data_IF_306927688844
#
_entry.id   IF_306927688844
#
_cell.length_a   1.000
_cell.length_b   1.000
_cell.length_c   1.000
_cell.angle_alpha   90.00
_cell.angle_beta   90.00
_cell.angle_gamma   90.00
#
_symmetry.space_group_name_H-M   'P 1'
#
loop_
_entity.id
_entity.type
_entity.pdbx_description
1 polymer ?
#
# COMPACT_ATOMS: atom_id res chain seq x y z
N UNK A 1 63.32 16.92 -6.93
CA UNK A 1 62.57 15.92 -6.38
C UNK A 1 61.15 16.26 -6.00
N UNK A 2 59.98 16.16 -6.58
CA UNK A 2 58.64 16.91 -5.77
C UNK A 2 57.90 15.17 -6.00
N UNK A 3 57.57 14.76 -4.32
CA UNK A 3 56.78 13.55 -3.88
C UNK A 3 55.51 13.75 -4.99
N UNK A 4 54.97 13.05 -5.27
CA UNK A 4 53.48 12.67 -5.45
C UNK A 4 52.75 11.76 -4.84
N UNK A 5 51.98 12.57 -3.77
CA UNK A 5 51.20 12.22 -2.65
C UNK A 5 50.22 12.06 -3.72
N UNK A 6 49.97 10.12 -3.64
CA UNK A 6 48.97 9.57 -4.07
C UNK A 6 47.56 9.77 -3.01
N UNK A 7 46.89 10.61 -3.79
CA UNK A 7 45.09 11.21 -2.89
C UNK A 7 44.39 9.36 -2.99
N UNK A 8 44.83 8.65 -1.27
CA UNK A 8 44.19 7.32 -1.19
C UNK A 8 42.58 7.81 -1.47
N UNK A 9 41.52 7.10 -1.96
CA UNK A 9 40.82 7.57 -1.71
C UNK A 9 40.08 6.67 -0.77
N UNK A 10 39.22 7.22 0.14
CA UNK A 10 38.80 7.11 1.35
C UNK A 10 37.65 5.85 1.07
N UNK A 11 37.70 4.76 0.65
CA UNK A 11 36.48 3.99 0.53
C UNK A 11 35.66 3.91 2.03
N UNK A 12 34.68 4.97 1.43
CA UNK A 12 33.38 4.82 2.70
C UNK A 12 32.63 3.55 3.23
N UNK A 13 32.69 2.87 4.50
CA UNK A 13 32.07 1.68 5.15
C UNK A 13 30.70 1.36 4.59
N UNK A 14 30.86 0.62 4.00
CA UNK A 14 29.06 0.05 3.82
C UNK A 14 28.19 -0.46 4.84
N UNK A 15 27.29 0.18 5.06
CA UNK A 15 26.27 -0.07 5.40
C UNK A 15 25.93 -1.62 5.69
N UNK A 16 26.00 -2.42 4.68
CA UNK A 16 25.79 -3.54 4.79
C UNK A 16 26.33 -4.17 3.58
N UNK A 17 26.59 -5.60 3.20
CA UNK A 17 26.72 -6.52 2.55
C UNK A 17 26.09 -5.60 0.79
N UNK A 18 27.24 -5.58 -0.31
CA UNK A 18 26.85 -5.75 -1.36
C UNK A 18 26.40 -4.09 -1.69
N UNK A 19 27.42 -2.89 -1.33
CA UNK A 19 26.78 -1.40 -1.66
C UNK A 19 26.21 -1.54 -1.01
N UNK A 20 25.46 -1.16 -0.26
CA UNK A 20 24.61 0.14 1.07
C UNK A 20 25.40 0.53 1.63
N UNK A 21 24.69 1.72 1.35
CA UNK A 21 25.34 2.54 2.38
C UNK A 21 24.17 3.37 2.95
N UNK A 22 25.46 3.44 4.24
CA UNK A 22 24.58 4.57 5.56
C UNK A 22 24.40 6.06 5.02
N UNK A 23 22.75 6.69 5.50
CA UNK A 23 22.39 7.65 4.69
C UNK A 23 22.86 8.89 5.54
N UNK A 24 23.99 8.84 6.78
CA UNK A 24 24.08 9.65 7.31
C UNK A 24 25.97 10.24 6.77
N UNK A 25 26.58 9.27 5.88
CA UNK A 25 27.48 9.29 5.40
C UNK A 25 26.93 9.65 4.38
N UNK A 26 25.75 9.31 3.35
CA UNK A 26 25.50 10.09 1.91
C UNK A 26 24.93 11.77 2.33
N UNK A 27 24.57 11.68 3.28
CA UNK A 27 23.78 13.12 3.61
C UNK A 27 25.47 14.29 3.62
N UNK A 28 25.86 13.84 4.63
CA UNK A 28 27.60 14.54 4.81
C UNK A 28 28.73 14.64 3.57
N UNK A 29 28.70 13.73 2.84
CA UNK A 29 28.83 13.72 1.25
C UNK A 29 28.43 14.40 0.18
N UNK A 30 26.99 14.59 0.19
CA UNK A 30 26.31 14.87 -0.48
C UNK A 30 26.44 16.13 -1.39
N UNK A 31 26.99 17.04 -1.00
CA UNK A 31 27.91 17.98 -1.61
C UNK A 31 29.13 17.53 -2.23
N UNK A 32 29.74 16.83 -2.27
CA UNK A 32 30.70 15.90 -2.62
C UNK A 32 30.25 14.90 -4.00
N UNK A 33 28.66 14.21 -3.33
CA UNK A 33 28.65 13.48 -4.43
C UNK A 33 27.80 14.21 -5.76
N UNK A 34 26.84 14.50 -5.49
CA UNK A 34 26.04 16.01 -6.62
C UNK A 34 27.22 16.24 -7.59
N UNK A 35 28.68 16.74 -7.13
CA UNK A 35 29.09 17.01 -8.27
C UNK A 35 30.13 15.59 -8.97
N UNK A 36 29.54 14.27 -8.22
CA UNK A 36 30.19 13.32 -8.75
C UNK A 36 28.77 12.68 -9.46
N UNK A 37 27.71 12.51 -9.64
CA UNK A 37 26.43 12.66 -10.49
C UNK A 37 26.33 13.69 -11.87
N UNK A 38 27.19 14.91 -11.36
CA UNK A 38 27.03 15.78 -12.38
C UNK A 38 28.00 15.09 -13.82
N UNK A 39 28.67 14.22 -13.59
CA UNK A 39 30.05 13.53 -14.53
C UNK A 39 29.10 12.59 -15.74
N UNK A 40 28.00 12.64 -15.89
CA UNK A 40 27.25 11.87 -17.53
C UNK A 40 27.42 13.12 -18.08
N UNK A 41 27.14 14.60 -17.65
CA UNK A 41 27.32 15.34 -18.93
C UNK A 41 28.78 16.79 -18.26
N UNK A 42 29.73 16.18 -18.89
CA UNK A 42 30.92 16.91 -18.98
C UNK A 42 30.71 18.18 -18.23
N UNK A 43 31.13 18.81 -17.31
CA UNK A 43 30.95 20.18 -16.45
C UNK A 43 31.98 21.03 -18.10
N UNK A 44 32.87 20.80 -18.84
CA UNK A 44 33.09 21.29 -19.70
C UNK A 44 32.48 22.28 -20.82
N UNK A 45 31.24 21.69 -20.82
CA UNK A 45 29.62 21.51 -22.09
C UNK A 45 29.12 22.95 -21.52
N UNK A 46 29.19 23.14 -20.04
CA UNK A 46 28.13 24.24 -19.50
C UNK A 46 28.98 25.63 -19.85
N UNK A 47 30.16 26.05 -19.92
CA UNK A 47 30.80 27.29 -19.75
C UNK A 47 31.18 27.51 -21.36
N UNK A 48 30.07 27.48 -22.33
CA UNK A 48 30.49 27.44 -23.58
C UNK A 48 29.41 27.29 -24.18
N UNK A 49 28.58 26.88 -23.85
CA UNK A 49 27.14 26.35 -24.86
C UNK A 49 26.25 27.30 -25.12
N UNK A 50 25.66 27.72 -26.42
CA UNK A 50 24.81 28.89 -26.77
C UNK A 50 23.65 28.64 -25.95
N UNK A 51 22.70 29.55 -25.55
CA UNK A 51 21.76 29.46 -24.63
C UNK A 51 20.67 28.13 -25.41
N UNK A 52 19.79 27.06 -25.00
CA UNK A 52 19.13 26.31 -25.21
C UNK A 52 18.03 26.74 -26.07
N UNK A 53 18.07 26.19 -27.11
CA UNK A 53 17.05 26.63 -28.12
C UNK A 53 15.64 26.60 -27.72
N UNK A 54 14.93 27.51 -28.06
CA UNK A 54 13.23 27.04 -27.63
C UNK A 54 12.73 26.38 -27.91
N UNK A 55 12.16 25.84 -27.17
CA UNK A 55 11.31 24.47 -27.68
C UNK A 55 9.98 24.57 -28.23
N UNK A 56 9.89 23.95 -29.10
CA UNK A 56 8.44 24.64 -29.80
C UNK A 56 7.22 24.44 -28.93
N UNK A 57 6.87 23.84 -27.92
CA UNK A 57 5.98 24.49 -27.34
C UNK A 57 6.47 25.63 -25.94
N UNK A 58 7.59 26.17 -26.34
CA UNK A 58 7.12 27.43 -25.93
C UNK A 58 6.88 29.14 -26.89
N UNK A 59 6.85 27.95 -27.54
CA UNK A 59 6.76 29.13 -29.47
C UNK A 59 4.71 29.14 -29.60
N UNK A 60 4.25 28.97 -28.36
CA UNK A 60 3.10 28.82 -28.79
C UNK A 60 2.22 28.61 -27.55
N UNK A 61 0.95 29.37 -27.66
CA UNK A 61 0.11 29.18 -25.96
C UNK A 61 -0.54 27.90 -25.86
N UNK A 62 -0.65 27.40 -24.53
CA UNK A 62 -0.85 25.99 -24.27
C UNK A 62 -2.34 25.85 -24.54
N UNK A 63 -2.96 24.48 -24.27
CA UNK A 63 -4.42 23.77 -24.09
C UNK A 63 -4.92 25.15 -23.03
N UNK A 64 -6.26 25.14 -23.13
CA UNK A 64 -7.55 26.03 -21.90
C UNK A 64 -7.59 25.16 -20.92
N UNK A 65 -7.89 25.88 -20.18
CA UNK A 65 -8.05 25.24 -18.69
C UNK A 65 -8.99 23.98 -19.05
N UNK A 66 -9.59 23.17 -17.77
CA UNK A 66 -10.35 22.30 -17.84
C UNK A 66 -11.16 22.23 -16.50
N UNK A 67 -12.45 21.69 -16.47
CA UNK A 67 -12.93 21.91 -14.93
C UNK A 67 -12.28 20.81 -14.04
N UNK A 68 -11.47 19.70 -14.48
CA UNK A 68 -11.42 18.98 -13.61
C UNK A 68 -9.42 18.05 -14.24
N UNK A 69 -8.32 18.76 -13.46
CA UNK A 69 -7.07 18.31 -14.11
C UNK A 69 -7.01 17.12 -14.09
N UNK A 70 -6.00 16.30 -15.54
CA UNK A 70 -5.74 15.36 -15.95
C UNK A 70 -4.19 15.37 -15.55
N UNK A 71 -3.51 14.34 -15.67
CA UNK A 71 -2.42 13.85 -15.40
C UNK A 71 -1.86 14.02 -17.10
N UNK A 72 -0.67 14.90 -17.05
CA UNK A 72 0.10 14.97 -18.51
C UNK A 72 -0.07 13.62 -19.39
N UNK A 73 -0.71 13.78 -20.52
CA UNK A 73 -0.71 12.76 -21.74
C UNK A 73 0.67 11.22 -21.67
N UNK A 74 1.68 12.17 -21.49
CA UNK A 74 3.52 11.58 -21.09
C UNK A 74 3.12 10.52 -19.96
N UNK A 75 1.98 10.23 -18.90
CA UNK A 75 2.40 9.69 -17.78
C UNK A 75 1.05 8.51 -18.21
N UNK A 76 0.44 8.29 -19.42
CA UNK A 76 -0.59 7.69 -20.11
C UNK A 76 -0.23 6.34 -19.55
N UNK A 77 0.83 5.72 -19.28
CA UNK A 77 1.10 4.31 -19.03
C UNK A 77 1.11 4.63 -17.15
N UNK A 78 0.62 5.61 -16.36
CA UNK A 78 1.16 5.45 -15.04
C UNK A 78 -0.50 4.92 -14.88
N UNK A 79 -1.00 3.85 -15.03
CA UNK A 79 -2.53 2.97 -14.75
C UNK A 79 -2.65 1.77 -13.54
N UNK A 80 -3.81 1.36 -13.47
CA UNK A 80 -3.89 0.23 -12.80
C UNK A 80 -4.54 -0.96 -13.48
N UNK A 81 -3.92 -1.95 -13.46
CA UNK A 81 -4.18 -3.53 -14.33
C UNK A 81 -5.03 -3.95 -13.76
N UNK A 82 -5.70 -4.31 -14.26
CA UNK A 82 -7.54 -4.85 -14.62
C UNK A 82 -7.59 -6.14 -14.76
N UNK A 83 -8.28 -7.03 -13.85
CA UNK A 83 -8.37 -8.60 -14.13
C UNK A 83 -9.87 -8.66 -13.98
N UNK A 84 -10.43 -8.84 -14.84
CA UNK A 84 -12.12 -9.27 -14.97
C UNK A 84 -12.12 -10.43 -15.56
N UNK A 85 -12.37 -11.87 -14.80
CA UNK A 85 -13.13 -13.00 -15.13
C UNK A 85 -13.95 -13.17 -16.20
N UNK A 86 -13.87 -13.62 -17.72
CA UNK A 86 -14.71 -13.15 -18.57
C UNK A 86 -16.60 -14.13 -17.93
N UNK A 87 -16.20 -15.17 -17.22
CA UNK A 87 -17.31 -16.00 -16.68
C UNK A 87 -17.71 -15.82 -15.23
N UNK A 88 -17.43 -14.44 -14.35
CA UNK A 88 -18.14 -13.58 -13.73
C UNK A 88 -18.13 -12.30 -13.25
N UNK A 89 -19.53 -11.73 -14.28
CA UNK A 89 -19.56 -10.67 -14.56
C UNK A 89 -19.40 -9.54 -12.81
N UNK A 90 -19.07 -8.75 -13.24
CA UNK A 90 -18.61 -7.35 -12.38
C UNK A 90 -17.57 -8.00 -11.23
N UNK A 91 -16.92 -9.46 -11.14
CA UNK A 91 -15.74 -9.66 -10.42
C UNK A 91 -14.89 -9.47 -10.91
N UNK A 92 -13.86 -8.89 -10.16
CA UNK A 92 -12.72 -8.14 -10.91
C UNK A 92 -11.60 -7.43 -9.43
N UNK A 93 -10.72 -6.94 -10.16
CA UNK A 93 -9.50 -6.20 -9.44
C UNK A 93 -8.88 -5.17 -10.08
N UNK A 94 -8.58 -4.46 -10.18
CA UNK A 94 -7.47 -3.35 -10.81
C UNK A 94 -6.61 -2.98 -9.54
N UNK A 95 -5.45 -2.98 -10.27
CA UNK A 95 -4.17 -2.93 -9.08
C UNK A 95 -3.33 -1.62 -9.17
N UNK A 96 -2.86 -1.22 -7.91
CA UNK A 96 -2.21 0.19 -8.00
C UNK A 96 -0.87 0.26 -8.64
N UNK A 97 0.18 0.67 -9.28
CA UNK A 97 1.13 0.79 -9.70
C UNK A 97 1.94 1.14 -9.01
N UNK A 98 2.38 0.49 -7.57
CA UNK A 98 3.29 0.99 -6.90
C UNK A 98 4.87 1.49 -7.52
N UNK A 99 5.27 0.86 -8.00
CA UNK A 99 6.33 1.17 -8.74
C UNK A 99 6.47 2.41 -9.84
N UNK A 100 5.21 2.98 -9.90
CA UNK A 100 5.36 4.61 -10.55
C UNK A 100 4.58 5.44 -9.80
N UNK A 101 4.44 5.08 -8.42
CA UNK A 101 3.82 5.92 -7.39
C UNK A 101 4.99 6.72 -6.45
N UNK A 102 5.27 7.71 -5.89
CA UNK A 102 6.31 8.41 -4.79
C UNK A 102 5.24 8.52 -3.30
N UNK A 103 5.84 9.39 -2.74
CA UNK A 103 5.09 9.50 -1.43
C UNK A 103 4.33 8.20 -0.80
N UNK A 104 3.35 8.52 0.21
CA UNK A 104 2.21 7.83 0.83
C UNK A 104 0.97 7.56 0.19
N UNK A 105 0.74 8.74 -0.17
CA UNK A 105 -0.91 8.51 -0.75
C UNK A 105 -1.09 8.14 -2.49
N UNK A 106 -2.04 7.57 -2.20
CA UNK A 106 -2.70 7.21 -3.61
C UNK A 106 -3.43 8.01 -4.16
N UNK A 107 -3.39 8.11 -5.35
CA UNK A 107 -4.15 9.15 -6.53
C UNK A 107 -5.28 8.19 -6.40
N UNK A 108 -6.48 9.32 -6.33
CA UNK A 108 -7.76 8.57 -6.39
C UNK A 108 -8.41 7.95 -7.50
N UNK A 109 -7.76 7.56 -8.87
CA UNK A 109 -7.41 7.15 -9.65
C UNK A 109 -7.00 5.95 -9.91
N UNK A 110 -5.99 6.08 -9.35
CA UNK A 110 -4.93 4.97 -9.32
C UNK A 110 -5.15 4.22 -7.77
N UNK A 111 -6.38 4.26 -6.86
CA UNK A 111 -6.61 3.46 -5.83
C UNK A 111 -6.70 2.05 -6.08
N UNK A 112 -6.66 1.10 -5.70
CA UNK A 112 -7.13 -0.50 -6.13
C UNK A 112 -8.29 -0.66 -6.01
N UNK A 113 -8.91 -1.07 -6.32
CA UNK A 113 -10.26 -1.91 -6.30
C UNK A 113 -10.15 -3.51 -6.52
N UNK A 114 -11.28 -4.02 -5.76
CA UNK A 114 -11.60 -5.17 -5.59
C UNK A 114 -13.31 -5.40 -5.74
N UNK A 115 -13.90 -6.13 -6.69
CA UNK A 115 -15.64 -6.14 -6.39
C UNK A 115 -15.86 -7.99 -6.67
N UNK A 116 -16.65 -8.17 -6.36
CA UNK A 116 -17.83 -9.09 -6.37
C UNK A 116 -18.81 -9.42 -7.29
N UNK A 117 -18.98 -8.32 -7.63
CA UNK A 117 -20.48 -8.01 -8.40
C UNK A 117 -20.57 -6.64 -9.27
N UNK A 118 -19.68 -6.10 -9.29
CA UNK A 118 -18.97 -4.75 -9.75
C UNK A 118 -19.58 -3.73 -8.96
N UNK A 119 -19.47 -2.45 -9.74
CA UNK A 119 -19.90 -1.53 -9.16
C UNK A 119 -20.93 -1.02 -9.22
N UNK A 120 -22.07 -0.50 -8.16
CA UNK A 120 -23.02 0.01 -8.36
C UNK A 120 -23.64 1.35 -8.59
N UNK A 121 -24.25 1.93 -9.55
CA UNK A 121 -24.92 2.88 -9.58
C UNK A 121 -25.83 3.66 -8.23
N UNK A 122 -25.11 4.57 -7.79
CA UNK A 122 -26.17 4.53 -6.15
C UNK A 122 -26.50 6.41 -6.11
N UNK A 123 -28.00 6.26 -6.20
CA UNK A 123 -28.01 7.82 -5.99
C UNK A 123 -27.98 8.00 -4.52
N UNK A 124 -27.24 9.13 -4.12
CA UNK A 124 -27.54 9.50 -2.87
C UNK A 124 -28.56 9.72 -2.04
N UNK A 125 -29.03 10.51 -2.77
CA UNK A 125 -30.35 10.99 -2.37
C UNK A 125 -31.37 9.63 -1.61
N UNK A 126 -31.45 8.59 -2.78
CA UNK A 126 -32.09 7.77 -2.05
C UNK A 126 -31.40 6.74 -1.04
N UNK A 127 -30.05 6.74 -1.00
CA UNK A 127 -29.27 5.77 -0.44
C UNK A 127 -29.22 6.52 1.05
N UNK A 128 -29.71 5.21 1.87
CA UNK A 128 -29.66 5.02 3.49
C UNK A 128 -28.55 4.21 4.19
N UNK A 129 -28.06 4.50 5.33
CA UNK A 129 -27.71 3.87 6.76
C UNK A 129 -28.34 3.61 7.45
N UNK A 130 -28.73 1.86 8.03
CA UNK A 130 -29.63 2.20 9.14
C UNK A 130 -28.49 1.20 10.02
N UNK A 131 -28.81 1.87 11.39
CA UNK A 131 -28.10 1.42 12.15
C UNK A 131 -29.44 0.66 13.38
N UNK A 132 -29.58 -0.84 13.93
CA UNK A 132 -30.13 -1.62 14.22
C UNK A 132 -29.38 -2.69 15.09
N UNK A 133 -30.38 -3.29 15.71
CA UNK A 133 -30.13 -4.91 16.46
C UNK A 133 -30.22 -4.38 18.18
N UNK A 134 -28.75 -4.74 18.80
CA UNK A 134 -29.03 -4.57 20.10
C UNK A 134 -28.19 -3.34 20.11
N UNK A 135 -28.99 -2.23 19.62
CA UNK A 135 -29.57 -0.42 20.48
C UNK A 135 -30.60 -0.27 20.72
N UNK A 136 -30.77 1.04 21.80
CA UNK A 136 -31.71 0.98 22.28
C UNK A 136 -32.92 1.98 21.29
N UNK A 137 -32.52 2.45 20.33
CA UNK A 137 -32.91 3.64 19.11
C UNK A 137 -32.59 2.94 17.53
N UNK A 138 -32.86 2.46 16.99
CA UNK A 138 -32.93 1.73 15.86
C UNK A 138 -32.39 3.20 14.92
N UNK A 139 -31.40 3.62 14.06
CA UNK A 139 -31.40 4.94 13.37
C UNK A 139 -31.36 4.81 12.25
N UNK A 140 -31.81 5.70 11.21
CA UNK A 140 -31.43 5.95 9.81
C UNK A 140 -31.19 6.84 9.35
N UNK A 141 -29.91 7.10 8.34
CA UNK A 141 -29.72 8.28 8.22
C UNK A 141 -29.35 8.16 6.61
N UNK A 142 -29.41 9.56 5.74
CA UNK A 142 -29.57 9.84 4.81
C UNK A 142 -28.15 10.57 4.75
N UNK A 143 -27.39 10.85 4.10
CA UNK A 143 -26.19 11.08 3.25
C UNK A 143 -25.87 12.81 3.62
N UNK A 144 -26.73 13.64 3.80
CA UNK A 144 -26.84 14.68 4.22
C UNK A 144 -27.40 14.95 5.94
N UNK A 145 -27.86 14.13 6.56
CA UNK A 145 -28.07 13.82 8.32
C UNK A 145 -26.84 13.53 8.66
N UNK A 146 -25.71 12.88 8.00
CA UNK A 146 -24.14 12.10 8.03
C UNK A 146 -23.26 13.49 7.65
N UNK A 147 -23.77 14.44 6.55
CA UNK A 147 -22.56 15.49 7.10
C UNK A 147 -22.92 16.39 7.58
N UNK A 148 -23.87 16.35 8.96
CA UNK A 148 -23.89 17.33 9.89
C UNK A 148 -23.50 17.38 11.65
N UNK A 149 -22.86 15.81 11.60
CA UNK A 149 -22.49 15.24 12.38
C UNK A 149 -20.23 15.66 12.72
N UNK A 150 -19.86 15.94 13.64
CA UNK A 150 -18.93 16.01 13.54
C UNK A 150 -17.79 15.32 12.41
N UNK A 151 -17.08 15.36 11.70
CA UNK A 151 -16.28 15.13 10.52
C UNK A 151 -14.47 15.17 11.27
N UNK A 152 -14.12 13.63 10.97
CA UNK A 152 -12.53 13.92 11.20
C UNK A 152 -11.91 13.38 9.88
N UNK A 153 -10.60 13.15 9.75
CA UNK A 153 -9.54 12.87 8.92
C UNK A 153 -8.80 12.18 9.26
N UNK A 154 -8.25 11.06 8.59
CA UNK A 154 -7.36 10.04 8.68
C UNK A 154 -6.95 9.50 7.71
N UNK A 155 -5.47 9.68 7.86
CA UNK A 155 -4.77 8.69 6.59
C UNK A 155 -4.59 7.17 7.31
N UNK A 156 -4.77 6.08 6.16
CA UNK A 156 -4.57 4.96 6.23
C UNK A 156 -4.65 4.34 5.18
N UNK A 157 -3.89 2.99 5.45
CA UNK A 157 -3.95 2.08 4.44
C UNK A 157 -5.46 1.12 3.63
N UNK A 158 -5.51 0.58 2.98
CA UNK A 158 -6.26 -0.35 2.79
C UNK A 158 -5.76 -1.59 1.88
N UNK A 159 -5.54 -2.57 2.60
CA UNK A 159 -4.78 -3.93 1.66
C UNK A 159 -5.75 -4.79 1.61
N UNK A 160 -6.14 -5.60 0.47
CA UNK A 160 -6.99 -6.83 0.24
C UNK A 160 -6.26 -7.70 0.95
N UNK A 161 -6.97 -9.03 1.64
CA UNK A 161 -6.62 -10.07 2.40
C UNK A 161 -5.88 -10.66 1.53
N UNK A 162 -6.22 -11.01 -0.23
CA UNK A 162 -5.51 -11.95 -0.90
C UNK A 162 -4.56 -11.17 -1.83
N UNK A 163 -3.87 -10.17 -1.26
CA UNK A 163 -3.16 -9.09 -1.96
C UNK A 163 -1.61 -10.15 -1.53
N UNK A 164 -0.88 -10.39 -2.49
CA UNK A 164 0.66 -11.17 -2.45
C UNK A 164 0.28 -12.68 -2.45
N UNK A 165 -0.88 -12.63 -2.66
CA UNK A 165 -0.92 -14.35 -2.89
C UNK A 165 -0.35 -15.20 -3.79
N UNK A 166 -0.09 -14.74 -4.78
CA UNK A 166 1.03 -15.45 -5.74
C UNK A 166 2.15 -16.23 -4.85
N UNK A 167 2.94 -15.41 -4.08
CA UNK A 167 3.68 -15.77 -3.37
C UNK A 167 3.74 -17.02 -2.41
N UNK A 168 2.68 -17.62 -2.16
CA UNK A 168 2.12 -18.94 -1.75
C UNK A 168 2.51 -20.12 -3.00
N UNK A 169 2.45 -19.77 -3.88
CA UNK A 169 3.16 -20.65 -4.99
C UNK A 169 4.29 -21.22 -4.58
N UNK A 170 4.65 -22.28 -5.32
CA UNK A 170 6.07 -23.41 -5.53
C UNK A 170 7.14 -22.56 -5.99
N UNK A 171 6.83 -21.58 -7.60
CA UNK A 171 7.40 -21.20 -8.15
C UNK A 171 7.26 -19.84 -8.17
N UNK A 172 8.70 -18.80 -7.93
CA UNK A 172 7.90 -17.35 -8.71
C UNK A 172 7.24 -17.07 -9.47
N UNK A 173 6.10 -16.25 -9.55
CA UNK A 173 5.76 -15.64 -10.87
C UNK A 173 6.31 -14.46 -11.31
N UNK A 174 6.91 -14.63 -12.78
CA UNK A 174 7.26 -13.77 -13.00
C UNK A 174 6.90 -12.49 -13.80
N UNK A 175 6.17 -12.00 -12.49
CA UNK A 175 5.83 -10.62 -12.17
C UNK A 175 6.30 -9.46 -11.86
N UNK A 176 5.83 -8.19 -12.08
CA UNK A 176 6.06 -6.92 -11.85
C UNK A 176 5.13 -6.62 -10.23
N UNK A 177 5.87 -5.68 -9.55
CA UNK A 177 5.48 -5.34 -8.19
C UNK A 177 4.05 -5.02 -7.96
N UNK A 178 3.42 -4.64 -9.56
CA UNK A 178 2.01 -4.30 -9.53
C UNK A 178 1.17 -5.17 -9.98
N UNK A 179 1.65 -6.30 -10.46
CA UNK A 179 0.61 -7.44 -10.16
C UNK A 179 0.46 -8.24 -8.97
N UNK A 180 2.01 -8.31 -8.28
CA UNK A 180 1.92 -9.18 -7.29
C UNK A 180 1.44 -8.60 -6.39
N UNK A 181 1.81 -7.22 -6.17
CA UNK A 181 1.08 -6.58 -4.55
C UNK A 181 0.82 -5.33 -4.51
N UNK A 182 -0.12 -5.13 -6.00
CA UNK A 182 -1.01 -3.76 -5.77
C UNK A 182 -2.40 -3.99 -5.68
N UNK A 183 -2.36 -4.63 -4.67
CA UNK A 183 -3.83 -4.54 -4.02
C UNK A 183 -3.81 -3.74 -2.63
N UNK A 184 -3.33 -3.35 -2.63
CA UNK A 184 -2.82 -2.18 -1.47
C UNK A 184 -2.63 -0.55 -1.98
N UNK A 185 -3.67 0.14 -1.24
CA UNK A 185 -3.28 1.90 -1.18
C UNK A 185 -3.33 2.42 -0.22
N UNK A 186 -3.33 3.50 -0.16
CA UNK A 186 -3.29 4.70 1.29
C UNK A 186 -3.75 5.66 0.78
N UNK A 187 -4.55 6.64 1.37
CA UNK A 187 -5.63 7.89 1.22
C UNK A 187 -6.26 8.71 2.48
N UNK A 188 -5.91 9.73 2.47
CA UNK A 188 -6.86 10.54 3.55
C UNK A 188 -8.49 9.93 3.23
N UNK A 189 -8.91 9.67 4.48
CA UNK A 189 -9.79 8.93 4.24
C UNK A 189 -11.05 10.32 5.26
N UNK A 190 -11.92 10.98 4.73
CA UNK A 190 -13.03 12.22 5.75
C UNK A 190 -14.54 11.25 5.89
N UNK A 191 -14.73 11.25 7.35
CA UNK A 191 -16.15 10.90 7.06
C UNK A 191 -16.28 11.40 9.08
N UNK A 192 -17.51 10.55 9.05
CA UNK A 192 -17.88 10.93 10.71
C UNK A 192 -17.93 9.19 11.39
N UNK A 193 -17.39 9.50 12.45
CA UNK A 193 -16.94 8.71 13.89
C UNK A 193 -17.91 7.53 13.97
N UNK A 194 -17.72 6.21 13.73
CA UNK A 194 -19.07 5.05 13.93
C UNK A 194 -19.26 5.19 15.13
N UNK A 195 -18.38 5.31 16.34
CA UNK A 195 -18.76 5.38 17.93
C UNK A 195 -19.86 6.68 18.05
N UNK A 196 -19.62 7.56 17.46
CA UNK A 196 -20.88 8.90 17.85
C UNK A 196 -21.75 8.21 17.21
N UNK A 197 -22.23 7.18 15.99
CA UNK A 197 -23.56 7.19 15.31
C UNK A 197 -24.04 5.81 16.46
N UNK A 198 -22.91 4.90 16.75
CA UNK A 198 -23.11 3.95 18.26
C UNK A 198 -23.85 4.54 19.17
N UNK A 199 -23.27 5.38 19.55
CA UNK A 199 -23.41 6.12 21.12
C UNK A 199 -24.79 6.78 21.31
N UNK A 200 -25.11 7.45 20.09
CA UNK A 200 -26.77 8.10 19.80
C UNK A 200 -27.91 6.96 19.40
N UNK A 201 -27.44 5.70 19.03
CA UNK A 201 -28.31 5.00 18.94
C UNK A 201 -28.75 3.47 20.39
N UNK A 202 -27.50 3.66 21.00
CA UNK A 202 -27.23 3.39 22.35
C UNK A 202 -27.10 2.24 22.13
N UNK A 203 -25.97 1.58 22.28
CA UNK A 203 -25.74 0.33 22.39
C UNK A 203 -26.16 0.00 24.01
N UNK A 204 -26.46 -1.56 23.26
CA UNK A 204 -26.84 -2.62 24.45
C UNK A 204 -25.94 -3.08 25.15
N UNK A 205 -25.86 -3.43 26.61
CA UNK A 205 -24.75 -3.95 27.16
C UNK A 205 -24.31 -5.61 26.69
N UNK A 206 -25.23 -6.10 25.93
CA UNK A 206 -25.11 -7.31 25.66
C UNK A 206 -23.93 -7.15 24.36
N UNK A 207 -24.43 -6.57 23.38
CA UNK A 207 -23.43 -5.88 22.27
C UNK A 207 -22.25 -6.38 22.57
N UNK A 208 -21.30 -6.88 21.87
CA UNK A 208 -19.83 -7.42 21.38
C UNK A 208 -19.78 -6.98 20.24
N UNK A 209 -20.49 -6.85 18.83
CA UNK A 209 -19.92 -7.37 17.52
C UNK A 209 -20.86 -6.37 16.90
N UNK A 210 -20.96 -6.21 15.34
CA UNK A 210 -21.55 -5.77 14.93
C UNK A 210 -21.88 -6.68 13.20
N UNK A 211 -22.68 -6.41 12.32
CA UNK A 211 -22.38 -6.58 11.18
C UNK A 211 -22.76 -5.71 10.27
N UNK A 212 -21.64 -5.27 9.07
CA UNK A 212 -21.60 -4.18 8.46
C UNK A 212 -22.20 -4.79 6.93
N UNK A 213 -22.80 -4.23 6.05
CA UNK A 213 -23.54 -4.79 4.96
C UNK A 213 -23.31 -3.91 3.92
N UNK A 214 -22.87 -4.04 2.82
CA UNK A 214 -22.82 -3.35 1.07
C UNK A 214 -24.19 -3.18 0.10
N UNK A 215 -24.34 -2.37 0.01
CA UNK A 215 -25.20 -1.75 -1.04
C UNK A 215 -25.05 -2.74 -2.53
N UNK A 216 -24.22 -3.27 -3.12
CA UNK A 216 -24.09 -4.11 -4.07
C UNK A 216 -25.16 -5.48 -4.15
N UNK A 217 -24.93 -5.88 -5.28
CA UNK A 217 -25.37 -7.38 -5.34
C UNK A 217 -24.92 -8.41 -4.96
N UNK A 218 -23.86 -8.25 -4.28
CA UNK A 218 -23.29 -9.65 -3.76
C UNK A 218 -23.41 -9.21 -2.22
N UNK A 219 -24.14 -8.47 -1.86
CA UNK A 219 -24.22 -8.31 -0.59
C UNK A 219 -23.27 -8.23 0.40
N UNK A 220 -22.10 -7.79 0.31
CA UNK A 220 -20.87 -7.93 0.80
C UNK A 220 -21.03 -7.85 2.42
N UNK A 221 -20.83 -8.59 3.58
CA UNK A 221 -21.17 -8.43 4.84
C UNK A 221 -20.49 -8.92 5.86
N UNK A 222 -19.79 -8.16 6.57
CA UNK A 222 -18.36 -8.49 7.71
C UNK A 222 -18.70 -8.51 9.06
N UNK A 223 -18.50 -9.27 10.04
CA UNK A 223 -18.54 -8.98 11.31
C UNK A 223 -17.45 -8.93 12.04
N UNK A 224 -17.65 -6.87 12.37
CA UNK A 224 -16.67 -6.10 13.01
C UNK A 224 -16.76 -6.58 15.09
N UNK A 225 -15.80 -6.73 15.66
CA UNK A 225 -15.54 -6.35 16.79
C UNK A 225 -16.62 -4.84 17.45
N UNK A 226 -17.17 -4.93 17.89
CA UNK A 226 -17.77 -3.76 18.87
C UNK A 226 -16.81 -2.57 19.10
N UNK A 227 -15.68 -3.18 19.83
CA UNK A 227 -14.55 -2.21 20.25
C UNK A 227 -13.26 -1.83 19.24
N UNK A 228 -13.52 -2.83 18.04
CA UNK A 228 -12.57 -2.09 16.96
C UNK A 228 -13.54 -0.55 16.19
N UNK A 229 -15.08 -0.77 16.47
CA UNK A 229 -15.75 0.03 15.47
C UNK A 229 -15.87 1.27 16.61
N UNK A 230 -15.75 1.27 17.96
CA UNK A 230 -15.61 1.97 19.07
C UNK A 230 -14.60 3.05 19.20
N UNK A 231 -13.17 2.09 18.70
CA UNK A 231 -11.77 2.71 18.65
C UNK A 231 -11.66 3.82 17.68
N UNK A 232 -11.90 3.44 16.18
CA UNK A 232 -10.78 4.09 15.13
C UNK A 232 -12.12 4.24 13.47
N UNK A 233 -13.10 3.61 13.78
CA UNK A 233 -14.11 3.08 12.63
C UNK A 233 -14.76 4.70 12.22
N UNK A 234 -14.78 4.92 11.07
CA UNK A 234 -15.40 6.11 10.27
C UNK A 234 -15.98 5.31 9.57
N UNK A 235 -17.25 5.67 9.05
CA UNK A 235 -17.90 6.70 7.86
C UNK A 235 -17.35 7.42 7.14
N UNK A 236 -16.95 6.99 5.99
CA UNK A 236 -16.13 7.28 5.30
C UNK A 236 -17.00 8.07 3.75
N UNK A 237 -17.00 9.41 3.96
CA UNK A 237 -17.60 10.24 3.27
C UNK A 237 -16.60 11.09 1.48
N UNK A 238 -15.56 10.99 2.00
CA UNK A 238 -14.45 11.92 1.30
C UNK A 238 -12.99 10.68 1.31
N UNK A 239 -12.17 11.01 0.48
CA UNK A 239 -11.03 10.22 -0.40
C UNK A 239 -9.81 11.76 -0.51
N UNK A 240 -9.40 11.86 -0.05
CA UNK A 240 -8.26 12.80 -0.90
C UNK A 240 -8.88 14.08 -1.26
N UNK A 241 -9.82 14.49 -0.05
CA UNK A 241 -10.46 16.09 -0.53
C UNK A 241 -11.76 16.08 -1.42
N UNK A 242 -11.97 14.61 -2.02
CA UNK A 242 -13.15 14.41 -3.01
C UNK A 242 -14.54 13.98 -2.67
N UNK A 243 -15.50 13.42 -3.04
CA UNK A 243 -16.11 12.40 -2.50
C UNK A 243 -15.53 11.39 -2.67
N UNK A 244 -16.02 10.24 -2.08
CA UNK A 244 -15.50 8.68 -2.25
C UNK A 244 -15.82 8.11 -3.54
N UNK A 245 -15.46 7.98 -4.76
CA UNK A 245 -15.31 7.11 -6.26
C UNK A 245 -16.07 5.78 -6.40
N UNK A 246 -17.08 5.93 -6.82
CA UNK A 246 -18.38 4.59 -7.16
C UNK A 246 -17.40 3.64 -6.89
N UNK A 247 -16.19 2.81 -7.26
CA UNK A 247 -15.45 1.82 -7.40
C UNK A 247 -14.84 2.00 -5.82
N UNK A 248 -14.55 2.85 -4.88
CA UNK A 248 -14.06 2.90 -3.96
C UNK A 248 -15.19 2.79 -2.78
N UNK A 249 -16.88 3.06 -3.39
CA UNK A 249 -17.47 2.46 -2.03
C UNK A 249 -18.31 4.07 -2.28
N UNK A 250 -18.67 4.77 -2.98
CA UNK A 250 -19.85 5.75 -2.57
C UNK A 250 -21.58 5.79 -2.85
N UNK A 251 -21.56 6.10 -1.94
CA UNK A 251 -21.75 7.35 -1.46
C UNK A 251 -21.11 7.49 -0.18
N UNK A 252 -20.78 6.13 0.95
CA UNK A 252 -19.91 6.37 1.85
C UNK A 252 -19.60 4.48 2.04
N UNK A 253 -18.78 4.46 2.64
CA UNK A 253 -18.19 3.14 3.41
C UNK A 253 -17.66 3.04 4.79
N UNK A 254 -17.93 2.00 5.20
CA UNK A 254 -16.62 1.84 6.02
C UNK A 254 -15.64 1.41 6.04
N UNK A 255 -14.37 2.34 6.51
CA UNK A 255 -13.34 2.22 7.14
C UNK A 255 -12.76 1.70 8.67
N UNK A 256 -11.83 0.79 8.68
CA UNK A 256 -11.60 0.58 9.88
C UNK A 256 -10.13 0.07 9.43
N UNK A 257 -8.99 1.23 10.03
CA UNK A 257 -7.84 1.45 10.07
C UNK A 257 -6.97 0.19 10.27
N UNK A 258 -6.32 -0.58 9.63
CA UNK A 258 -5.50 -1.76 9.59
C UNK A 258 -6.07 -2.82 9.75
N UNK A 259 -6.95 -3.31 9.53
CA UNK A 259 -8.14 -3.84 9.19
C UNK A 259 -8.07 -4.29 7.36
N UNK A 260 -7.93 -5.49 7.55
CA UNK A 260 -8.03 -6.19 5.98
C UNK A 260 -9.03 -5.77 4.97
N UNK A 261 -8.83 -5.57 3.30
CA UNK A 261 -9.62 -4.48 2.99
C UNK A 261 -11.47 -4.94 2.47
N UNK A 262 -11.12 -6.36 2.78
CA UNK A 262 -12.94 -7.26 2.71
C UNK A 262 -13.51 -6.44 3.80
N UNK A 263 -12.89 -6.35 5.28
CA UNK A 263 -13.70 -6.36 6.29
C UNK A 263 -14.14 -4.52 5.94
N UNK A 264 -13.68 -3.56 5.43
CA UNK A 264 -13.48 -2.08 4.85
C UNK A 264 -14.48 -1.89 4.21
N UNK A 265 -16.24 -2.31 4.47
CA UNK A 265 -17.46 -2.99 3.53
C UNK A 265 -17.87 -1.46 2.69
N UNK A 266 -17.88 -1.20 1.21
CA UNK A 266 -17.93 -0.63 0.71
C UNK A 266 -19.52 -0.25 0.06
N UNK A 267 -20.03 1.01 -0.37
CA UNK A 267 -21.19 0.98 -0.40
C UNK A 267 -22.41 0.65 0.79
N UNK A 268 -21.77 0.94 2.40
CA UNK A 268 -22.09 0.73 3.64
C UNK A 268 -24.03 1.24 3.65
N UNK A 269 -24.98 0.36 3.77
CA UNK A 269 -26.40 0.18 3.67
C UNK A 269 -26.99 -0.04 5.09
N UNK A 270 -25.94 -0.57 5.87
CA UNK A 270 -26.42 -1.28 7.01
C UNK A 270 -24.78 -1.47 8.51
N UNK A 271 -25.98 -1.70 9.53
CA UNK A 271 -24.81 -1.80 10.47
C UNK A 271 -26.30 -2.69 11.64
N UNK A 272 -25.93 -3.97 11.84
CA UNK A 272 -26.66 -4.66 12.95
C UNK A 272 -25.61 -4.93 14.11
N UNK A 273 -26.02 -4.29 15.33
CA UNK A 273 -25.48 -4.82 16.75
C UNK A 273 -26.06 -5.91 17.01
N UNK A 274 -24.47 -6.57 17.59
CA UNK A 274 -25.01 -8.20 17.76
C UNK A 274 -24.46 -8.67 19.03
N UNK A 275 -24.76 -9.59 19.69
CA UNK A 275 -23.96 -10.40 20.66
C UNK A 275 -22.68 -10.90 20.07
N UNK A 276 -22.66 -12.00 19.46
CA UNK A 276 -21.88 -12.44 19.25
C UNK A 276 -21.40 -12.02 16.71
N UNK A 277 -20.49 -12.77 16.50
CA UNK A 277 -20.43 -12.59 14.81
C UNK A 277 -21.29 -13.34 14.41
N UNK A 278 -21.60 -13.06 13.41
CA UNK A 278 -22.38 -13.63 12.12
C UNK A 278 -21.98 -14.44 10.93
N UNK A 279 -22.93 -15.81 10.88
CA UNK A 279 -21.32 -16.36 10.10
C UNK A 279 -22.20 -16.14 8.51
N UNK A 280 -21.44 -15.14 8.01
CA UNK A 280 -22.17 -14.62 6.83
C UNK A 280 -21.78 -15.06 5.84
N UNK A 281 -21.77 -15.46 4.38
CA UNK A 281 -21.40 -15.92 3.23
C UNK A 281 -19.64 -15.94 3.00
N UNK A 282 -19.70 -14.41 3.60
CA UNK A 282 -18.18 -13.88 3.18
C UNK A 282 -17.37 -14.42 4.71
N UNK A 283 -17.46 -14.75 5.99
CA UNK A 283 -17.14 -15.44 6.89
C UNK A 283 -17.09 -17.19 7.04
N UNK A 284 -17.54 -17.50 6.00
CA UNK A 284 -17.64 -19.28 6.24
C UNK A 284 -17.23 -19.76 4.82
N UNK A 285 -17.42 -19.17 3.82
CA UNK A 285 -17.06 -19.82 2.37
C UNK A 285 -15.71 -18.95 2.19
N UNK A 286 -15.47 -17.67 2.54
CA UNK A 286 -13.88 -17.12 1.91
C UNK A 286 -13.50 -16.45 3.83
N UNK A 287 -12.69 -15.81 3.02
CA UNK A 287 -11.68 -15.50 4.14
C UNK A 287 -11.25 -15.78 5.73
N UNK A 288 -10.89 -17.31 5.39
CA UNK A 288 -10.90 -17.97 6.05
C UNK A 288 -9.22 -18.36 5.61
N UNK A 289 -8.60 -19.15 6.30
CA UNK A 289 -7.01 -19.74 6.37
C UNK A 289 -6.76 -21.52 6.27
N UNK A 290 -6.63 -22.08 5.73
CA UNK A 290 -6.56 -23.25 5.48
C UNK A 290 -4.91 -23.49 6.65
N UNK A 291 -4.79 -24.28 7.89
CA UNK A 291 -3.44 -23.92 8.45
C UNK A 291 -2.92 -25.55 8.24
N UNK A 292 -1.53 -25.54 8.35
CA UNK A 292 -1.01 -27.10 8.15
C UNK A 292 -1.58 -28.29 8.75
N UNK A 293 -2.37 -27.70 10.27
CA UNK A 293 -3.02 -28.88 10.85
C UNK A 293 -4.09 -28.99 10.21
N UNK A 294 -4.37 -28.73 9.17
CA UNK A 294 -6.09 -28.91 8.49
C UNK A 294 -7.12 -28.34 9.22
N UNK A 295 -6.99 -27.40 10.18
CA UNK A 295 -7.63 -26.15 10.91
C UNK A 295 -7.29 -25.08 9.74
N UNK A 296 -8.99 -24.44 10.10
CA UNK A 296 -9.50 -23.27 9.36
C UNK A 296 -8.91 -22.03 10.63
N UNK A 297 -8.50 -20.89 10.14
CA UNK A 297 -8.45 -20.03 10.59
C UNK A 297 -9.51 -18.83 10.25
N UNK A 298 -10.21 -18.82 11.15
CA UNK A 298 -11.31 -17.39 10.64
C UNK A 298 -11.13 -16.43 11.67
N UNK A 299 -11.47 -14.99 11.75
CA UNK A 299 -11.29 -13.64 11.98
C UNK A 299 -9.84 -12.78 12.18
N UNK A 300 -8.91 -13.41 11.38
CA UNK A 300 -7.48 -12.44 11.05
C UNK A 300 -7.88 -11.18 10.44
N UNK A 301 -7.90 -10.23 10.92
CA UNK A 301 -8.51 -9.04 11.20
C UNK A 301 -7.29 -7.85 10.64
N UNK A 302 -6.39 -7.76 11.46
CA UNK A 302 -5.69 -6.12 11.35
C UNK A 302 -3.92 -7.12 10.33
N UNK A 303 -3.61 -6.56 9.41
CA UNK A 303 -2.47 -6.59 8.69
C UNK A 303 -1.48 -6.67 9.41
N UNK A 304 -0.73 -7.56 9.50
CA UNK A 304 0.65 -7.82 10.19
C UNK A 304 1.50 -6.66 9.64
N UNK A 305 2.83 -6.85 9.68
CA UNK A 305 3.81 -5.79 9.46
C UNK A 305 4.79 -6.16 8.35
N UNK A 306 4.75 -5.59 6.85
CA UNK A 306 5.15 -5.50 6.02
C UNK A 306 5.54 -4.80 5.26
N UNK A 307 6.41 -5.11 4.44
CA UNK A 307 7.60 -3.74 3.52
C UNK A 307 7.51 -4.75 2.21
N UNK A 308 7.90 -3.96 1.37
CA UNK A 308 8.07 -4.37 -0.33
C UNK A 308 9.02 -3.42 -0.72
N UNK A 309 9.85 -3.68 -1.40
CA UNK A 309 10.79 -2.63 -2.67
C UNK A 309 10.10 -2.56 -3.95
N UNK A 310 9.72 -1.46 -4.11
CA UNK A 310 8.99 -0.54 -5.44
C UNK A 310 9.90 -0.47 -6.57
N UNK A 311 11.13 -0.06 -6.13
CA UNK A 311 12.36 0.30 -7.12
C UNK A 311 13.97 0.26 -6.44
N UNK A 312 14.47 -0.73 -7.07
CA UNK A 312 14.43 -1.49 -8.38
C UNK A 312 13.45 -2.20 -8.01
N UNK A 313 12.51 -3.17 -8.97
CA UNK A 313 11.83 -3.75 -9.05
C UNK A 313 11.60 -4.74 -10.64
N UNK A 314 10.88 -5.61 -10.54
CA UNK A 314 10.90 -6.72 -11.94
C UNK A 314 10.13 -5.69 -13.19
N UNK A 315 10.29 -6.14 -14.48
CA UNK A 315 10.38 -5.23 -15.03
C UNK A 315 11.12 -3.83 -15.33
N UNK A 316 12.13 -3.16 -14.52
CA UNK A 316 13.26 -2.71 -14.65
C UNK A 316 14.53 -2.81 -15.30
N UNK A 317 15.09 -2.23 -15.71
CA UNK A 317 16.71 -2.68 -16.09
C UNK A 317 17.12 -1.72 -15.63
N UNK A 318 18.36 -1.82 -14.91
CA UNK A 318 19.62 -1.46 -14.68
C UNK A 318 20.40 -0.75 -15.35
N UNK A 319 20.61 0.50 -15.43
CA UNK A 319 21.53 1.18 -16.62
C UNK A 319 23.25 1.04 -16.12
N UNK A 320 23.61 0.32 -15.69
CA UNK A 320 25.01 -0.13 -15.58
C UNK A 320 25.15 0.15 -14.10
N UNK A 321 26.82 -0.71 -13.63
CA UNK A 321 27.39 -0.08 -12.47
C UNK A 321 27.11 1.61 -12.09
N UNK A 322 26.60 1.87 -10.65
CA UNK A 322 26.31 2.96 -10.17
C UNK A 322 25.76 3.58 -8.97
N UNK A 323 25.58 4.23 -8.64
CA UNK A 323 24.84 4.84 -7.61
C UNK A 323 23.10 4.87 -7.88
N UNK A 324 22.75 4.39 -7.01
CA UNK A 324 20.87 3.75 -7.36
C UNK A 324 20.53 3.91 -5.96
N UNK A 325 18.62 4.37 -5.78
CA UNK A 325 18.04 4.34 -4.58
C UNK A 325 17.35 2.64 -4.74
N UNK A 326 17.37 2.63 -3.71
CA UNK A 326 16.39 1.75 -3.14
C UNK A 326 15.49 1.94 -2.22
N UNK A 327 14.61 1.83 -3.37
CA UNK A 327 12.96 2.87 -2.58
C UNK A 327 11.69 1.83 -2.05
N UNK A 328 11.33 1.62 -1.32
CA UNK A 328 9.78 0.90 -0.64
C UNK A 328 8.70 1.39 -0.26
N UNK A 329 8.14 0.77 -0.20
CA UNK A 329 6.62 0.97 1.38
C UNK A 329 6.93 -0.30 2.37
N UNK A 330 6.43 0.36 3.76
CA UNK A 330 6.16 -0.46 4.55
C UNK A 330 5.21 -0.03 5.35
N UNK A 331 4.15 -0.94 6.04
CA UNK A 331 3.01 -0.74 6.73
C UNK A 331 2.50 -1.92 7.92
N UNK A 332 1.93 -1.23 8.79
CA UNK A 332 1.55 -2.30 9.92
C UNK A 332 -0.02 -1.94 10.25
N UNK A 333 -0.92 -2.81 10.01
CA UNK A 333 -2.48 -2.66 10.91
C UNK A 333 -2.49 -2.73 12.49
N UNK A 334 -1.80 -3.26 12.81
CA UNK A 334 -1.28 -3.20 14.71
C UNK A 334 -0.84 -1.61 15.00
N UNK A 335 -0.01 -1.06 14.18
CA UNK A 335 0.53 0.74 14.67
C UNK A 335 1.50 1.03 13.63
N UNK A 336 2.48 1.56 14.07
CA UNK A 336 3.62 2.33 13.47
C UNK A 336 4.66 1.62 13.07
N UNK A 337 5.04 1.91 11.71
CA UNK A 337 6.66 0.91 11.36
C UNK A 337 7.80 1.82 12.52
N UNK A 338 8.34 1.33 13.09
CA UNK A 338 9.31 1.92 13.72
C UNK A 338 11.05 1.79 12.73
N UNK A 339 10.82 0.55 12.21
CA UNK A 339 11.70 -0.17 11.60
C UNK A 339 11.99 -0.64 10.27
N UNK A 340 12.79 -0.29 8.66
CA UNK A 340 12.60 -1.05 7.88
C UNK A 340 14.47 -1.41 7.61
N UNK A 341 14.46 -2.28 7.88
CA UNK A 341 15.76 -2.96 6.80
C UNK A 341 15.87 -3.90 5.44
N UNK A 342 17.02 -2.87 4.88
CA UNK A 342 17.05 -3.71 3.45
C UNK A 342 18.41 -4.45 3.22
N UNK A 343 18.25 -5.55 2.81
CA UNK A 343 19.58 -6.46 2.24
C UNK A 343 19.59 -6.42 0.50
N UNK A 344 21.09 -6.33 0.16
CA UNK A 344 21.76 -6.52 -1.37
C UNK A 344 22.02 -7.83 -1.28
N UNK A 345 22.53 -9.00 -0.27
CA UNK A 345 23.04 -10.05 -0.31
C UNK A 345 22.04 -11.03 -0.38
N UNK A 346 20.68 -10.78 -0.51
CA UNK A 346 19.87 -11.99 0.01
C UNK A 346 19.68 -12.41 1.53
N UNK A 347 19.26 -11.45 2.13
CA UNK A 347 19.09 -11.67 3.78
C UNK A 347 20.49 -12.19 4.43
N UNK A 348 21.89 -12.44 4.35
CA UNK A 348 22.90 -12.17 4.72
C UNK A 348 23.79 -11.02 5.40
N UNK A 349 22.93 -9.97 4.74
CA UNK A 349 23.87 -8.30 5.62
C UNK A 349 22.64 -7.67 5.53
N UNK A 350 22.07 -6.97 6.65
CA UNK A 350 20.90 -5.70 6.65
C UNK A 350 21.28 -4.60 7.03
N UNK A 351 20.88 -3.41 6.33
CA UNK A 351 21.33 -2.06 7.01
C UNK A 351 20.00 -1.27 7.05
N UNK A 352 19.96 -0.34 7.78
CA UNK A 352 18.63 0.30 8.49
C UNK A 352 18.40 1.28 7.52
N UNK A 353 17.04 1.20 6.77
CA UNK A 353 17.18 2.36 5.89
C UNK A 353 16.40 3.35 6.10
N UNK A 354 16.23 4.91 5.67
CA UNK A 354 15.40 5.93 5.88
C UNK A 354 14.43 5.76 5.84
N UNK A 355 13.25 6.09 6.79
CA UNK A 355 11.99 6.48 6.54
C UNK A 355 11.40 7.81 6.44
N UNK A 356 10.99 7.81 5.24
CA UNK A 356 10.04 9.47 5.06
C UNK A 356 8.93 9.75 5.95
N UNK A 357 9.57 10.85 6.51
CA UNK A 357 8.41 11.60 7.28
C UNK A 357 7.08 12.15 6.69
N UNK A 358 6.09 12.04 7.10
CA UNK A 358 5.60 11.64 8.62
C UNK A 358 5.50 10.08 8.30
N UNK A 359 5.74 9.46 9.62
CA UNK A 359 5.23 8.00 9.91
C UNK A 359 4.10 7.49 10.69
N UNK A 360 2.98 7.10 10.08
CA UNK A 360 1.51 6.97 11.05
C UNK A 360 1.15 6.09 11.68
N UNK A 361 0.83 5.39 12.01
CA UNK A 361 -0.02 3.92 12.30
C UNK A 361 -1.25 4.28 11.68
N UNK A 362 -0.95 2.34 10.92
CA UNK A 362 -1.63 1.79 10.47
C UNK A 362 -1.99 2.87 9.12
N UNK A 363 -0.96 3.45 8.21
CA UNK A 363 -0.72 4.03 7.08
C UNK A 363 0.78 3.45 6.68
N UNK A 364 0.69 4.12 5.10
CA UNK A 364 2.02 3.93 4.06
C UNK A 364 3.12 4.48 4.93
N UNK A 365 4.15 3.82 5.17
CA UNK A 365 5.62 4.43 5.20
C UNK A 365 6.47 4.09 4.00
N UNK A 366 7.11 5.47 3.75
CA UNK A 366 7.96 5.15 2.46
C UNK A 366 9.42 5.09 2.94
N UNK A 367 10.17 4.23 2.60
CA UNK A 367 11.81 3.80 3.04
C UNK A 367 12.40 4.10 1.57
N UNK A 368 13.83 4.52 1.91
CA UNK A 368 14.98 4.76 1.26
C UNK A 368 16.17 4.13 1.83
N UNK A 369 17.14 4.41 0.56
CA UNK A 369 18.31 3.54 1.08
C UNK A 369 19.30 3.44 -0.02
N UNK A 370 20.24 4.63 -0.13
CA UNK A 370 21.42 4.50 -1.21
C UNK A 370 21.95 3.09 -1.12
N UNK A 371 22.42 2.68 -2.64
CA UNK A 371 23.01 1.55 -2.90
C UNK A 371 23.98 1.87 -3.96
N UNK A 372 25.20 1.59 -4.20
CA UNK A 372 26.07 1.35 -4.75
C UNK A 372 26.08 -0.13 -5.44
N UNK A 373 25.39 -0.14 -6.84
CA UNK A 373 25.57 -1.21 -7.44
C UNK A 373 26.87 -1.56 -8.32
N UNK A 374 27.73 -2.96 -7.85
CA UNK A 374 28.84 -2.53 -8.64
C UNK A 374 28.47 -3.13 -10.22
N UNK A 375 27.14 -3.76 -10.53
CA UNK A 375 27.16 -4.58 -11.69
C UNK A 375 27.19 -6.25 -11.96
N UNK A 376 27.57 -6.61 -10.84
CA UNK A 376 27.12 -8.02 -10.52
C UNK A 376 25.79 -8.54 -9.76
N UNK A 377 25.53 -9.74 -9.51
CA UNK A 377 24.58 -10.78 -9.13
C UNK A 377 24.39 -10.23 -7.58
N UNK A 378 22.68 -9.37 -7.35
CA UNK A 378 22.47 -9.05 -5.78
C UNK A 378 20.97 -9.24 -5.84
N UNK A 379 20.72 -9.51 -4.64
CA UNK A 379 19.61 -9.93 -4.08
C UNK A 379 18.75 -8.88 -3.32
N UNK A 380 18.12 -8.55 -3.70
CA UNK A 380 17.48 -7.22 -2.78
C UNK A 380 15.87 -7.74 -1.92
N UNK A 381 16.08 -7.84 -0.80
CA UNK A 381 14.97 -7.56 0.27
C UNK A 381 15.08 -6.67 1.31
N UNK A 382 13.29 -6.11 1.56
CA UNK A 382 13.53 -5.51 2.56
C UNK A 382 12.23 -6.02 4.07
N UNK A 383 12.56 -5.71 4.98
CA UNK A 383 11.70 -6.25 6.15
C UNK A 383 11.34 -5.20 7.49
N UNK A 384 10.07 -5.16 7.38
CA UNK A 384 9.53 -4.24 8.16
C UNK A 384 9.48 -4.59 9.71
N UNK A 385 9.71 -3.46 11.11
CA UNK A 385 9.54 -4.09 12.32
C UNK A 385 8.16 -2.75 12.51
N UNK A 386 7.33 -3.36 13.34
CA UNK A 386 6.09 -2.50 13.66
C UNK A 386 6.98 -1.80 15.27
N UNK A 387 5.72 -1.51 16.19
CA UNK A 387 5.52 -0.27 17.25
C UNK A 387 5.31 -1.69 18.41
N UNK A 388 5.03 -2.46 18.25
CA UNK A 388 4.44 -3.49 18.82
C UNK A 388 5.86 -4.55 19.12
N UNK A 389 6.89 -4.43 18.00
CA UNK A 389 8.24 -5.25 18.28
C UNK A 389 7.89 -6.34 17.00
N UNK A 390 6.54 -6.53 16.39
CA UNK A 390 6.97 -7.59 15.52
C UNK A 390 7.64 -7.78 14.66
N UNK A 391 8.18 -8.47 13.53
CA UNK A 391 9.49 -8.38 12.74
C UNK A 391 8.97 -8.87 11.53
N UNK A 392 9.01 -8.71 10.23
CA UNK A 392 8.16 -9.02 8.86
C UNK A 392 8.96 -10.70 8.78
N UNK A 393 8.41 -11.68 8.98
CA UNK A 393 9.01 -13.23 8.56
C UNK A 393 9.76 -12.87 7.35
N UNK A 394 10.48 -13.84 7.30
CA UNK A 394 11.22 -14.85 5.75
C UNK A 394 9.57 -15.58 5.26
N UNK A 395 9.89 -16.03 3.71
CA UNK A 395 8.67 -15.88 2.78
C UNK A 395 9.15 -17.75 3.74
N UNK A 396 10.33 -18.59 3.95
CA UNK A 396 10.08 -20.01 4.49
C UNK A 396 9.32 -20.06 6.13
N UNK A 397 9.36 -18.95 6.66
CA UNK A 397 8.90 -19.11 8.39
C UNK A 397 7.38 -18.98 7.86
N UNK A 398 6.88 -18.24 7.43
CA UNK A 398 5.84 -17.59 7.19
C UNK A 398 4.77 -19.16 6.29
N UNK A 399 5.42 -19.92 5.35
CA UNK A 399 5.38 -20.89 4.48
C UNK A 399 4.79 -21.87 5.43
N UNK A 400 5.63 -22.16 6.49
CA UNK A 400 6.56 -23.55 7.77
C UNK A 400 4.88 -22.95 8.46
N UNK A 401 4.53 -21.80 9.13
CA UNK A 401 3.40 -21.33 9.89
C UNK A 401 2.18 -21.46 9.38
N UNK A 402 2.02 -20.87 8.48
CA UNK A 402 0.56 -20.80 7.29
C UNK A 402 -0.23 -22.00 6.32
N UNK A 403 1.36 -22.65 6.46
CA UNK A 403 1.64 -23.75 5.30
C UNK A 403 1.30 -23.20 3.61
N UNK A 404 1.73 -23.38 2.55
CA UNK A 404 1.91 -23.24 1.21
C UNK A 404 0.13 -22.82 0.75
N UNK A 405 -0.61 -23.88 1.17
CA UNK A 405 -2.36 -23.70 0.55
C UNK A 405 -2.46 -22.48 1.12
N UNK A 406 -2.18 -21.48 1.92
CA UNK A 406 -3.03 -19.87 2.68
C UNK A 406 -3.42 -19.45 1.41
N UNK A 407 -4.29 -18.38 1.35
CA UNK A 407 -4.77 -17.64 0.52
C UNK A 407 -4.72 -16.55 0.99
N UNK A 408 -4.59 -15.89 2.32
CA UNK A 408 -4.35 -14.35 2.82
C UNK A 408 -3.39 -14.30 3.50
N UNK A 409 -3.10 -13.19 3.85
CA UNK A 409 -2.13 -12.16 4.63
C UNK A 409 -0.89 -12.50 4.31
N UNK A 410 -0.51 -13.01 3.61
CA UNK A 410 0.91 -12.77 2.88
C UNK A 410 1.39 -11.67 3.24
N UNK A 411 2.48 -12.31 4.29
CA UNK A 411 3.49 -11.02 4.82
C UNK A 411 4.83 -11.24 5.06
N UNK A 412 5.51 -12.30 4.24
CA UNK A 412 6.85 -12.58 3.92
C UNK A 412 7.49 -11.97 3.07
N UNK A 413 8.74 -11.95 3.47
CA UNK A 413 9.86 -10.94 2.63
C UNK A 413 9.87 -11.64 1.46
N UNK A 414 9.82 -10.62 0.54
CA UNK A 414 10.09 -10.82 -1.11
C UNK A 414 11.05 -10.25 -2.05
N UNK A 415 11.55 -11.30 -2.69
CA UNK A 415 13.37 -11.09 -3.04
C UNK A 415 12.78 -10.61 -4.44
N UNK A 416 14.05 -9.56 -5.01
CA UNK A 416 14.22 -9.34 -6.58
C UNK A 416 15.75 -9.45 -7.19
N UNK A 417 16.06 -10.08 -7.44
CA UNK A 417 16.96 -10.90 -8.44
C UNK A 417 17.36 -9.57 -9.05
N UNK A 418 18.78 -8.80 -9.06
CA UNK A 418 19.31 -8.19 -10.12
C UNK A 418 20.72 -9.11 -10.85
N UNK A 419 20.25 -9.23 -11.95
CA UNK A 419 21.30 -10.08 -12.88
C UNK A 419 22.59 -9.26 -13.39
N UNK A 420 23.48 -9.84 -13.63
CA UNK A 420 24.77 -8.58 -14.24
C UNK A 420 24.01 -7.80 -15.98
N UNK A 421 23.43 -8.32 -16.45
CA UNK A 421 22.50 -7.61 -17.09
C UNK A 421 21.76 -6.38 -16.70
N UNK A 422 21.69 -6.01 -15.16
CA UNK A 422 20.82 -5.20 -14.99
C UNK A 422 19.20 -5.38 -14.97
N UNK A 423 18.42 -6.75 -15.54
CA UNK A 423 17.83 -7.11 -15.19
C UNK A 423 17.08 -7.34 -13.94
N UNK A 424 15.86 -6.68 -13.43
CA UNK A 424 15.24 -7.31 -12.18
C UNK A 424 14.23 -8.42 -12.36
N UNK A 425 14.20 -9.30 -11.68
CA UNK A 425 13.14 -10.58 -11.43
C UNK A 425 12.64 -10.45 -10.12
N UNK A 426 12.05 -11.36 -10.15
CA UNK A 426 10.90 -12.33 -8.82
C UNK A 426 11.74 -13.49 -8.73
N UNK A 427 12.06 -13.70 -7.32
CA UNK A 427 13.32 -14.84 -6.56
C UNK A 427 12.72 -15.26 -5.72
N UNK A 428 12.59 -16.41 -5.54
CA UNK A 428 12.43 -17.17 -4.17
C UNK A 428 14.11 -17.04 -3.34
N UNK A 429 14.45 -16.59 -2.05
CA UNK A 429 15.61 -16.18 -1.88
C UNK A 429 15.83 -16.57 -0.29
#
# INVERSE_FOLDING_TARGET
>A
MRSKRSAARLSEPDAAGNGLIDRRIFLGTGAAAAAAIGSIVSPHAAMGADPLPVAPWMRVPGSPFVGYGQPSRFEDKVVRISANPPNAPGTGAARTPLHRLDGMITPNGLHFERSHSGIPDIDPDAHRLVIHGLVKRPLVFTLDALARYPIESRIAFIECGGNSRLLYQQDPAPVNVQALHGLLSCAEWTGVRLSTLLDEAGVEPAAKWLVAEGADAAGMSRSVPLAKAMEDALIALYQNGERVRPSNGYPMRLLLPGYEGNMQVKWLRRIKVTEGPTMTKDETSKYTMLLPDEKSLQFVFPIEAKSQITQPSPGLTMQGPGLYEISGLAWSGYGTITRVEVSADGGKSWATAALQHPVLPKALTRFRMAWRWNGGPSILQSRATDDTGYVQPTRAELITRRGINAYYHFNGVTSWAVGESGEVKHVYA
#
